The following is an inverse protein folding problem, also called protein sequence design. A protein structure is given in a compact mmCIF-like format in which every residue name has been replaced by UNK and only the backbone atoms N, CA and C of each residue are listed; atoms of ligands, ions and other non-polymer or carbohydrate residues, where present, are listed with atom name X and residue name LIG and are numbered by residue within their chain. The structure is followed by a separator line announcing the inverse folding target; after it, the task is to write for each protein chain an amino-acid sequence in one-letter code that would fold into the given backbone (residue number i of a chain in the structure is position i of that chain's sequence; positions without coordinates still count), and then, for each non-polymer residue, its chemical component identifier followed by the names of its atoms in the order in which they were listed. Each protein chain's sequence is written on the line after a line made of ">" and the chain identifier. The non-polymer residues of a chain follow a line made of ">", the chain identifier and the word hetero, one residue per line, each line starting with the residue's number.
data_IF_239954833843
#
_entry.id   IF_239954833843
#
_cell.length_a   1.000
_cell.length_b   1.000
_cell.length_c   1.000
_cell.angle_alpha   90.00
_cell.angle_beta   90.00
_cell.angle_gamma   90.00
#
_symmetry.space_group_name_H-M   'P 1'
#
loop_
_entity.id
_entity.type
_entity.pdbx_description
1 polymer ?
#
# COMPACT_ATOMS: atom_id res chain seq x y z
N UNK A 1 -75.44 -18.66 -2.69
CA UNK A 1 -74.31 -18.73 -1.28
C UNK A 1 -73.12 -17.42 -1.90
N UNK A 2 -72.82 -16.00 -1.58
CA UNK A 2 -71.67 -15.64 -1.58
C UNK A 2 -70.85 -15.44 -2.78
N UNK A 3 -70.87 -14.73 -3.66
CA UNK A 3 -70.33 -13.35 -4.33
C UNK A 3 -69.22 -12.79 -3.97
N UNK A 4 -68.61 -12.47 -5.03
CA UNK A 4 -66.99 -12.10 -5.45
C UNK A 4 -67.15 -10.12 -5.02
N UNK A 5 -65.71 -10.06 -5.10
CA UNK A 5 -65.28 -9.18 -5.09
C UNK A 5 -65.05 -7.42 -4.36
N UNK A 6 -63.91 -7.07 -4.10
CA UNK A 6 -63.85 -5.87 -4.40
C UNK A 6 -63.23 -5.39 -3.00
N UNK A 7 -62.24 -4.58 -3.13
CA UNK A 7 -61.49 -3.70 -1.64
C UNK A 7 -60.32 -2.53 -2.45
N UNK A 8 -60.76 -1.62 -1.66
CA UNK A 8 -60.63 -0.39 -2.57
C UNK A 8 -59.65 0.51 -2.64
N UNK A 9 -59.90 1.53 -3.57
CA UNK A 9 -59.35 2.87 -4.42
C UNK A 9 -58.45 3.20 -3.77
N UNK A 10 -57.33 3.87 -3.53
CA UNK A 10 -56.29 4.55 -3.93
C UNK A 10 -56.59 5.87 -3.86
N UNK A 11 -56.72 6.94 -2.60
CA UNK A 11 -57.00 8.14 -2.78
C UNK A 11 -55.82 9.39 -3.53
N UNK A 12 -55.76 10.16 -3.97
CA UNK A 12 -54.95 11.39 -4.67
C UNK A 12 -54.32 11.91 -3.10
N UNK A 13 -52.75 12.12 -3.47
CA UNK A 13 -51.82 13.18 -2.73
C UNK A 13 -52.07 14.08 -4.35
N UNK A 14 -52.70 15.61 -4.21
CA UNK A 14 -52.31 16.52 -5.16
C UNK A 14 -51.27 17.38 -4.51
N UNK A 15 -50.49 18.45 -4.93
CA UNK A 15 -48.86 18.67 -5.10
C UNK A 15 -49.26 19.72 -4.18
N UNK A 16 -48.54 20.17 -2.90
CA UNK A 16 -48.23 21.06 -2.37
C UNK A 16 -47.25 22.19 -3.37
N UNK A 17 -47.76 23.63 -3.32
CA UNK A 17 -46.76 24.66 -3.69
C UNK A 17 -45.94 25.48 -2.93
N UNK A 18 -44.92 25.51 -3.49
CA UNK A 18 -43.61 26.63 -3.26
C UNK A 18 -43.65 27.42 -1.82
N UNK A 19 -42.28 26.72 -1.58
CA UNK A 19 -42.01 28.53 -0.31
C UNK A 19 -40.69 28.32 -1.10
N UNK A 20 -40.19 29.50 -1.81
CA UNK A 20 -39.00 30.22 -2.10
C UNK A 20 -38.13 30.55 -0.58
N UNK A 21 -37.41 29.90 -0.56
CA UNK A 21 -36.46 30.34 0.62
C UNK A 21 -35.58 31.67 -0.17
N UNK A 22 -35.97 32.53 -0.23
CA UNK A 22 -35.31 33.82 0.01
C UNK A 22 -33.51 33.57 0.27
N UNK A 23 -32.61 33.75 -0.55
CA UNK A 23 -31.01 34.40 0.05
C UNK A 23 -31.31 35.51 0.33
N UNK A 24 -31.15 36.02 1.54
CA UNK A 24 -30.27 37.46 1.85
C UNK A 24 -29.11 37.46 1.47
N UNK A 25 -28.76 38.86 0.92
CA UNK A 25 -27.53 39.29 0.26
C UNK A 25 -26.40 39.08 1.35
N UNK A 26 -25.52 39.36 1.24
CA UNK A 26 -24.39 39.76 2.32
C UNK A 26 -24.27 41.35 1.95
N UNK A 27 -23.92 41.73 3.36
CA UNK A 27 -23.35 42.60 3.66
C UNK A 27 -22.33 43.18 2.67
N UNK A 28 -22.13 44.66 2.23
CA UNK A 28 -20.66 45.23 1.28
C UNK A 28 -19.68 45.17 2.05
N UNK A 29 -18.14 44.36 1.70
CA UNK A 29 -17.45 44.65 2.50
C UNK A 29 -16.81 46.11 2.47
N UNK A 30 -16.58 46.91 3.80
CA UNK A 30 -16.18 47.68 3.83
C UNK A 30 -14.38 48.52 3.29
N UNK A 31 -14.38 48.75 1.90
CA UNK A 31 -13.04 49.61 1.69
C UNK A 31 -12.12 50.37 2.37
N UNK A 32 -10.98 49.38 2.94
CA UNK A 32 -10.21 50.52 3.68
C UNK A 32 -9.02 50.86 2.79
N UNK A 33 -8.53 52.19 2.98
CA UNK A 33 -7.54 53.10 1.63
C UNK A 33 -6.48 52.74 1.94
N UNK A 34 -6.12 52.40 0.42
CA UNK A 34 -4.75 52.16 0.05
C UNK A 34 -3.43 53.16 0.25
N UNK A 35 -2.92 53.47 1.11
CA UNK A 35 -1.89 54.31 0.64
C UNK A 35 -0.78 53.90 -0.05
N UNK A 36 0.23 54.63 -0.73
CA UNK A 36 0.61 54.50 -1.96
C UNK A 36 2.23 53.99 -1.30
N UNK A 37 2.66 53.13 -1.49
CA UNK A 37 3.73 52.46 -1.66
C UNK A 37 4.63 53.08 -2.35
N UNK A 38 5.75 53.95 -2.38
CA UNK A 38 7.11 54.02 -2.76
C UNK A 38 7.74 52.86 -3.67
N UNK A 39 8.04 53.01 -4.66
CA UNK A 39 9.06 52.27 -5.57
C UNK A 39 11.12 53.07 -5.17
N UNK A 40 11.40 51.89 -4.23
CA UNK A 40 12.96 51.73 -4.18
C UNK A 40 13.33 51.60 -5.86
N UNK A 41 14.25 52.55 -6.43
CA UNK A 41 14.97 52.43 -7.36
C UNK A 41 15.60 51.21 -7.43
N UNK A 42 16.05 50.51 -8.37
CA UNK A 42 16.47 48.96 -8.67
C UNK A 42 18.11 49.59 -9.27
N UNK A 43 19.31 49.14 -8.58
CA UNK A 43 20.51 49.64 -9.21
C UNK A 43 20.43 49.43 -10.61
N UNK A 44 21.33 50.03 -11.23
CA UNK A 44 21.40 49.65 -12.58
C UNK A 44 23.06 49.40 -13.44
N UNK A 45 22.98 47.77 -13.06
CA UNK A 45 24.42 47.60 -13.69
C UNK A 45 24.89 47.56 -15.04
N UNK A 46 25.78 48.94 -15.56
CA UNK A 46 26.42 48.66 -17.01
C UNK A 46 26.82 47.20 -16.96
N UNK A 47 26.99 46.20 -17.64
CA UNK A 47 27.42 45.01 -18.74
C UNK A 47 28.10 45.35 -19.42
N UNK A 48 29.13 45.91 -19.64
CA UNK A 48 29.59 46.21 -21.24
C UNK A 48 29.41 44.88 -22.17
N UNK A 49 29.08 45.56 -23.17
CA UNK A 49 28.68 43.73 -24.27
C UNK A 49 30.80 44.03 -24.96
N UNK A 50 30.95 42.86 -24.36
CA UNK A 50 31.89 42.50 -25.37
C UNK A 50 31.35 41.59 -26.54
N UNK A 51 31.81 41.98 -27.59
CA UNK A 51 31.26 41.16 -28.35
C UNK A 51 31.80 39.70 -28.67
N UNK A 52 31.52 38.96 -28.17
CA UNK A 52 31.91 37.02 -28.35
C UNK A 52 30.97 36.62 -29.37
N UNK A 53 31.21 36.26 -30.09
CA UNK A 53 30.81 35.46 -31.17
C UNK A 53 30.67 34.02 -30.61
N UNK A 54 29.20 34.31 -30.31
CA UNK A 54 28.71 32.45 -30.01
C UNK A 54 28.46 31.90 -31.01
N UNK A 55 29.36 30.88 -31.38
CA UNK A 55 29.28 29.27 -31.82
C UNK A 55 27.83 29.00 -30.85
N UNK A 56 26.54 28.66 -32.20
CA UNK A 56 25.71 27.91 -31.07
C UNK A 56 26.11 26.60 -31.66
N UNK A 57 26.96 26.35 -30.15
CA UNK A 57 27.31 24.41 -30.11
C UNK A 57 25.69 24.04 -29.93
N UNK A 58 25.24 22.81 -31.07
CA UNK A 58 23.98 22.38 -30.49
C UNK A 58 24.60 20.89 -29.30
N UNK A 59 24.72 21.68 -28.31
CA UNK A 59 24.69 21.09 -27.16
C UNK A 59 23.56 19.78 -26.82
N UNK A 60 23.25 19.04 -27.11
CA UNK A 60 22.16 18.27 -26.14
C UNK A 60 21.90 18.63 -25.14
N UNK A 61 21.11 19.29 -24.40
CA UNK A 61 20.38 19.50 -23.20
C UNK A 61 20.95 18.56 -22.42
N UNK A 62 21.88 18.06 -21.45
CA UNK A 62 22.07 17.63 -20.35
C UNK A 62 20.85 16.94 -20.01
N UNK A 63 21.05 15.22 -20.27
CA UNK A 63 20.10 14.18 -20.22
C UNK A 63 19.81 14.07 -18.39
N UNK A 64 18.62 14.62 -18.09
CA UNK A 64 18.20 14.05 -16.63
C UNK A 64 18.50 13.35 -16.45
N UNK A 65 19.20 12.18 -15.26
CA UNK A 65 19.59 10.83 -14.64
C UNK A 65 17.82 10.83 -14.35
N UNK A 66 18.07 9.06 -14.49
CA UNK A 66 16.61 8.41 -14.31
C UNK A 66 16.62 8.57 -13.04
N UNK A 67 15.50 8.81 -12.30
CA UNK A 67 15.48 8.69 -10.62
C UNK A 67 15.29 7.65 -10.65
N UNK A 68 15.15 6.99 -9.43
CA UNK A 68 14.08 6.06 -8.51
C UNK A 68 13.27 6.92 -7.51
N UNK A 69 11.54 6.29 -7.57
CA UNK A 69 10.85 6.94 -6.87
C UNK A 69 10.35 5.55 -5.58
N UNK A 70 10.69 5.45 -4.31
CA UNK A 70 10.77 4.78 -3.70
C UNK A 70 9.52 5.32 -2.72
N UNK A 71 8.42 4.37 -2.52
CA UNK A 71 7.33 4.63 -1.80
C UNK A 71 6.62 3.65 -1.35
N UNK A 72 6.93 4.13 0.08
CA UNK A 72 6.79 3.19 1.78
C UNK A 72 5.15 3.04 2.45
N UNK A 73 4.44 2.18 2.62
CA UNK A 73 2.88 2.21 3.37
C UNK A 73 3.80 0.88 4.34
N UNK A 74 3.24 1.81 5.48
CA UNK A 74 3.24 0.95 6.50
C UNK A 74 2.40 -0.15 7.11
N UNK A 75 2.58 -0.60 8.37
CA UNK A 75 1.36 -1.74 8.48
C UNK A 75 0.30 -0.74 9.81
N UNK A 76 -0.38 -1.26 10.24
CA UNK A 76 -1.57 -0.35 11.20
C UNK A 76 -0.94 -0.28 12.40
N UNK A 77 -0.95 1.19 12.77
CA UNK A 77 -0.41 1.99 14.13
C UNK A 77 1.34 1.52 14.04
N UNK A 78 1.79 1.87 12.93
CA UNK A 78 3.07 1.33 12.82
C UNK A 78 3.74 2.61 13.79
N UNK A 79 4.73 2.88 14.55
CA UNK A 79 6.06 4.11 15.10
C UNK A 79 7.09 4.30 14.44
N UNK A 80 7.46 5.00 14.19
CA UNK A 80 8.99 5.50 13.72
C UNK A 80 9.91 5.63 14.96
N UNK A 81 9.49 5.28 16.22
CA UNK A 81 10.37 5.38 17.40
C UNK A 81 11.35 4.44 17.55
N UNK A 82 12.57 4.72 18.36
CA UNK A 82 13.52 3.34 18.05
C UNK A 82 12.60 2.85 18.92
N UNK A 83 13.05 0.95 18.50
CA UNK A 83 12.37 -0.36 19.30
C UNK A 83 11.50 -0.62 18.76
N UNK A 84 10.46 0.24 17.83
CA UNK A 84 9.27 -0.25 17.76
C UNK A 84 8.74 0.29 16.42
N UNK A 85 9.50 0.36 15.55
CA UNK A 85 10.17 0.39 14.23
C UNK A 85 9.30 -1.25 12.99
N UNK A 86 8.40 -0.97 12.57
CA UNK A 86 8.45 -2.51 11.61
C UNK A 86 9.46 -2.37 10.28
N UNK A 87 9.63 -2.96 9.76
CA UNK A 87 10.71 -3.25 8.51
C UNK A 87 10.42 -2.75 7.64
N UNK A 88 9.24 -2.24 7.23
CA UNK A 88 9.09 -0.93 6.40
C UNK A 88 9.57 0.43 7.14
N UNK A 89 8.99 0.96 8.11
CA UNK A 89 9.78 1.91 8.98
C UNK A 89 11.03 1.89 9.20
N UNK A 90 11.98 0.83 9.11
CA UNK A 90 13.58 0.49 9.41
C UNK A 90 14.01 0.79 7.67
N UNK A 91 13.40 0.35 6.50
CA UNK A 91 13.71 0.73 5.37
C UNK A 91 13.15 2.03 5.17
N UNK A 92 12.39 2.76 5.80
CA UNK A 92 12.38 4.42 5.50
C UNK A 92 13.53 5.38 6.38
N UNK A 93 13.82 4.61 7.43
CA UNK A 93 15.03 5.36 8.11
C UNK A 93 16.72 5.43 7.45
N UNK A 94 16.59 3.27 6.74
CA UNK A 94 17.71 3.63 6.05
C UNK A 94 18.02 4.19 5.09
N UNK A 95 16.64 4.49 4.66
CA UNK A 95 16.73 5.49 3.26
C UNK A 95 17.01 6.45 3.35
N UNK A 96 16.17 7.45 4.36
CA UNK A 96 16.25 8.48 5.08
C UNK A 96 17.57 9.15 5.14
N UNK A 97 18.64 8.20 5.57
CA UNK A 97 19.76 8.28 6.56
C UNK A 97 20.71 8.67 5.13
N UNK A 98 20.62 8.19 3.95
CA UNK A 98 21.03 8.81 2.48
C UNK A 98 21.11 10.44 2.41
N UNK A 99 20.21 11.25 2.90
CA UNK A 99 19.80 12.51 3.06
C UNK A 99 18.81 12.75 1.65
N UNK A 100 19.05 13.96 0.44
CA UNK A 100 18.49 14.23 -0.53
C UNK A 100 19.69 13.71 -1.11
N UNK A 101 18.53 12.67 -2.44
CA UNK A 101 19.61 12.22 -3.16
C UNK A 101 18.87 12.71 -4.54
N UNK A 102 19.68 12.97 -5.73
CA UNK A 102 19.37 13.67 -6.96
C UNK A 102 18.87 12.07 -8.05
N UNK A 103 19.49 10.87 -7.59
CA UNK A 103 18.89 9.51 -8.55
C UNK A 103 17.69 8.88 -7.69
N UNK A 104 17.53 9.46 -6.22
CA UNK A 104 16.28 8.47 -5.53
C UNK A 104 15.34 9.53 -4.45
N UNK A 105 14.51 9.32 -4.63
CA UNK A 105 13.40 10.04 -3.36
C UNK A 105 12.55 9.09 -2.76
N UNK A 106 12.58 8.90 -1.61
CA UNK A 106 11.91 8.41 -0.76
C UNK A 106 10.29 9.00 -0.30
N UNK A 107 9.27 8.51 -0.03
CA UNK A 107 7.91 8.72 0.36
C UNK A 107 7.75 7.88 1.54
N UNK A 108 6.85 7.96 2.52
CA UNK A 108 6.09 7.24 3.78
C UNK A 108 5.18 7.57 4.39
N UNK A 109 4.09 7.18 4.31
CA UNK A 109 3.01 6.99 4.74
C UNK A 109 2.84 5.79 5.76
N UNK A 110 2.28 6.51 6.83
CA UNK A 110 2.50 5.14 8.53
C UNK A 110 1.59 4.56 8.28
N UNK A 111 0.56 4.21 7.49
CA UNK A 111 -0.36 3.48 7.23
C UNK A 111 -1.86 3.78 7.98
N UNK A 112 -2.49 3.23 8.58
CA UNK A 112 -3.56 3.34 9.23
C UNK A 112 -3.47 3.77 10.62
N UNK A 113 -3.34 4.83 11.16
CA UNK A 113 -3.09 5.08 12.48
C UNK A 113 -4.86 5.46 13.31
N UNK A 114 -5.00 4.74 14.66
CA UNK A 114 -5.59 4.82 15.51
C UNK A 114 -5.77 4.75 17.13
N UNK A 115 -5.60 5.27 18.19
CA UNK A 115 -5.49 4.81 19.59
C UNK A 115 -6.75 4.24 20.39
N UNK A 116 -7.00 3.59 20.58
CA UNK A 116 -8.08 2.80 21.02
C UNK A 116 -8.88 1.63 21.19
N UNK A 117 -9.56 0.92 21.33
CA UNK A 117 -10.14 -0.50 21.08
C UNK A 117 -11.46 -0.27 20.99
N UNK A 118 -12.11 1.32 20.55
CA UNK A 118 -13.26 1.62 20.39
C UNK A 118 -13.29 2.13 19.10
N UNK A 119 -11.74 2.48 18.52
CA UNK A 119 -11.22 3.18 17.10
C UNK A 119 -10.67 2.24 16.17
N UNK A 120 -10.57 0.63 16.56
CA UNK A 120 -10.10 -0.17 15.65
C UNK A 120 -11.30 -0.50 14.91
N UNK A 121 -12.61 -0.61 15.35
CA UNK A 121 -13.99 -0.68 14.54
C UNK A 121 -14.06 0.20 13.81
N UNK A 122 -13.59 1.53 13.58
CA UNK A 122 -13.73 2.47 13.27
C UNK A 122 -12.67 2.39 12.11
N UNK A 123 -11.59 1.88 11.96
CA UNK A 123 -10.38 1.72 11.37
C UNK A 123 -10.79 1.30 10.39
N UNK A 124 -11.57 -0.08 10.91
CA UNK A 124 -12.52 -0.90 9.90
C UNK A 124 -12.94 -0.76 8.36
N UNK A 125 -13.15 0.32 8.50
CA UNK A 125 -14.25 0.88 7.58
C UNK A 125 -13.63 1.29 6.25
N UNK A 126 -12.69 0.43 5.84
CA UNK A 126 -11.97 0.59 4.54
C UNK A 126 -11.50 2.31 3.77
N UNK A 127 -12.07 3.33 4.41
CA UNK A 127 -11.40 4.47 4.34
C UNK A 127 -10.28 5.31 4.17
N UNK A 128 -9.38 4.71 5.70
CA UNK A 128 -7.70 5.18 5.71
C UNK A 128 -7.28 4.10 4.88
N UNK A 129 -7.32 3.31 4.29
CA UNK A 129 -6.20 2.52 3.37
C UNK A 129 -6.60 2.83 1.94
N UNK A 130 -7.75 3.37 1.50
CA UNK A 130 -7.60 3.86 0.48
C UNK A 130 -7.26 5.45 0.31
N UNK A 131 -6.72 6.38 1.76
CA UNK A 131 -6.43 7.29 1.58
C UNK A 131 -4.96 7.01 1.11
N UNK A 132 -4.19 5.70 1.81
CA UNK A 132 -2.71 5.90 1.70
C UNK A 132 -2.79 5.60 0.11
N UNK A 133 -3.69 4.98 -0.41
CA UNK A 133 -3.71 4.40 -1.77
C UNK A 133 -3.40 5.62 -2.76
N UNK A 134 -4.66 6.37 -2.20
CA UNK A 134 -4.30 7.90 -3.58
C UNK A 134 -3.66 8.96 -2.58
N UNK A 135 -2.71 8.92 -1.82
CA UNK A 135 -1.49 9.76 -1.20
C UNK A 135 -0.24 8.94 -1.90
N UNK A 136 -0.18 7.99 -2.04
CA UNK A 136 0.81 7.22 -2.75
C UNK A 136 0.68 7.56 -4.28
N UNK A 137 -0.49 7.41 -4.90
CA UNK A 137 -0.80 7.64 -6.36
C UNK A 137 -0.37 9.32 -6.26
N UNK A 138 -0.93 9.99 -5.87
CA UNK A 138 -0.65 11.64 -5.64
C UNK A 138 1.10 12.03 -5.59
N UNK A 139 1.95 11.41 -4.42
CA UNK A 139 2.81 11.44 -4.56
C UNK A 139 4.01 11.12 -5.91
N UNK A 140 3.40 9.88 -6.52
CA UNK A 140 3.91 9.49 -7.48
C UNK A 140 3.92 10.33 -8.56
N UNK A 141 2.67 10.41 -8.99
CA UNK A 141 2.19 11.48 -9.83
C UNK A 141 2.81 12.79 -10.37
N UNK A 142 2.91 13.69 -9.02
CA UNK A 142 4.06 14.93 -8.48
C UNK A 142 5.42 15.42 -9.19
N UNK A 143 5.85 13.99 -8.77
CA UNK A 143 7.41 13.49 -9.23
C UNK A 143 8.11 12.85 -10.31
N UNK A 144 7.01 11.84 -10.98
CA UNK A 144 7.29 11.07 -11.51
C UNK A 144 7.43 12.49 -13.12
N UNK A 145 8.88 11.55 -13.78
CA UNK A 145 9.30 11.93 -14.90
C UNK A 145 9.74 10.75 -16.16
N UNK A 146 9.22 10.70 -17.26
CA UNK A 146 9.66 9.36 -18.43
C UNK A 146 10.72 9.32 -18.02
N UNK A 147 10.69 7.41 -18.04
CA UNK A 147 12.12 6.89 -17.67
C UNK A 147 12.57 6.64 -16.06
N UNK A 148 11.90 7.06 -15.35
CA UNK A 148 12.14 7.26 -13.94
C UNK A 148 11.66 5.80 -13.68
N UNK A 149 12.05 5.07 -12.47
CA UNK A 149 11.54 3.84 -11.67
C UNK A 149 10.58 3.99 -10.50
N UNK A 150 9.63 2.93 -10.38
CA UNK A 150 8.95 3.08 -8.77
C UNK A 150 9.58 1.71 -8.43
N UNK A 151 9.60 1.69 -6.81
CA UNK A 151 10.38 0.87 -6.08
C UNK A 151 8.78 0.78 -4.98
N UNK A 152 7.92 0.11 -4.73
CA UNK A 152 7.03 0.41 -3.48
C UNK A 152 7.42 -0.67 -2.27
N UNK A 153 6.91 -0.27 -1.21
CA UNK A 153 7.31 -1.63 -0.12
C UNK A 153 5.90 -1.54 1.01
N UNK A 154 5.34 -2.18 1.29
CA UNK A 154 4.35 -2.26 2.41
C UNK A 154 4.39 -3.25 3.38
N UNK A 155 3.95 -2.86 4.15
CA UNK A 155 3.48 -4.18 5.69
C UNK A 155 1.68 -4.27 6.14
N UNK A 156 1.22 -5.52 6.29
CA UNK A 156 0.36 -5.93 6.22
C UNK A 156 -0.96 -4.98 5.76
N UNK A 157 -1.51 -4.48 6.19
CA UNK A 157 -2.68 -3.77 5.60
C UNK A 157 -1.61 -2.62 4.56
N UNK A 158 -0.53 -2.13 4.65
CA UNK A 158 0.21 -1.18 3.90
C UNK A 158 0.94 -2.26 2.95
N UNK A 159 0.91 -3.57 3.17
CA UNK A 159 1.47 -4.61 1.86
C UNK A 159 0.18 -4.42 0.98
N UNK A 160 -1.24 -4.64 1.03
CA UNK A 160 -2.19 -4.32 0.66
C UNK A 160 -2.67 -3.27 -0.49
N UNK A 161 -2.29 -2.46 0.19
CA UNK A 161 -1.95 -0.64 -0.22
C UNK A 161 -1.55 -0.77 -1.11
N UNK A 162 0.39 -1.07 -1.34
CA UNK A 162 1.12 -0.53 -2.35
C UNK A 162 0.59 -1.89 -3.27
N UNK A 163 0.08 -3.35 -3.53
CA UNK A 163 -0.13 -3.82 -4.17
C UNK A 163 -1.83 -3.30 -5.01
N UNK A 164 -2.31 -2.58 -4.17
CA UNK A 164 -3.56 -1.86 -4.89
C UNK A 164 -2.79 -0.68 -5.83
N UNK A 165 -1.68 0.08 -5.30
CA UNK A 165 -1.18 1.13 -5.75
C UNK A 165 -0.81 0.40 -7.18
N UNK A 166 -0.29 -0.65 -7.29
CA UNK A 166 0.51 -1.18 -8.48
C UNK A 166 -0.47 -1.33 -9.25
N UNK A 167 -1.86 -1.88 -9.06
CA UNK A 167 -2.84 -2.49 -9.83
C UNK A 167 -3.08 -0.78 -10.63
N UNK A 168 -3.36 -0.42 -9.81
CA UNK A 168 -4.00 1.10 -9.94
C UNK A 168 -3.38 1.77 -11.09
N UNK A 169 -2.05 1.60 -11.18
CA UNK A 169 -1.05 2.58 -11.87
C UNK A 169 -1.02 1.46 -13.00
N UNK A 170 -1.01 -0.07 -13.47
CA UNK A 170 -1.20 -0.67 -14.37
C UNK A 170 -2.31 -0.57 -14.82
N UNK A 171 -3.85 -0.53 -14.43
CA UNK A 171 -4.70 -0.41 -14.85
C UNK A 171 -5.52 0.76 -15.11
N UNK A 172 -5.10 1.92 -14.94
CA UNK A 172 -5.35 3.33 -15.37
C UNK A 172 -4.24 4.45 -15.78
N UNK A 173 -2.89 4.02 -15.43
CA UNK A 173 -1.96 4.67 -15.65
C UNK A 173 -1.25 5.80 -14.78
N UNK A 174 -0.59 6.14 -14.84
CA UNK A 174 -0.11 7.68 -13.88
C UNK A 174 -0.40 8.98 -14.62
N UNK A 175 -0.72 9.99 -13.56
CA UNK A 175 -1.33 10.90 -14.37
C UNK A 175 -0.39 12.00 -14.13
N UNK A 176 -0.32 12.57 -15.53
CA UNK A 176 0.61 13.97 -15.58
C UNK A 176 0.73 14.21 -15.13
N UNK A 177 1.97 15.15 -14.17
CA UNK A 177 1.99 15.96 -13.22
C UNK A 177 1.32 17.00 -13.72
N UNK A 178 0.96 17.75 -14.65
CA UNK A 178 -0.21 18.54 -14.85
C UNK A 178 -1.64 18.46 -14.74
N UNK A 179 -1.68 17.37 -14.47
CA UNK A 179 -3.04 17.24 -14.39
C UNK A 179 -3.49 15.90 -12.90
N UNK A 180 -2.29 16.21 -12.12
CA UNK A 180 -2.26 15.59 -11.03
C UNK A 180 -3.30 16.60 -10.08
N UNK A 181 -4.41 16.71 -10.05
CA UNK A 181 -5.13 17.61 -9.33
C UNK A 181 -6.23 16.40 -8.06
N UNK A 182 -6.25 16.66 -7.03
CA UNK A 182 -6.93 16.10 -6.05
C UNK A 182 -8.20 15.80 -6.47
N UNK A 183 -9.27 16.18 -7.46
CA UNK A 183 -10.52 16.39 -8.03
C UNK A 183 -10.14 14.92 -8.88
N UNK A 184 -8.93 14.86 -9.63
CA UNK A 184 -8.75 14.03 -10.82
C UNK A 184 -8.05 12.87 -9.77
N UNK A 185 -7.25 12.88 -9.26
CA UNK A 185 -6.50 11.26 -8.62
C UNK A 185 -7.91 10.72 -7.99
N UNK A 186 -8.63 11.68 -7.37
CA UNK A 186 -9.76 10.62 -6.53
C UNK A 186 -11.15 10.06 -7.52
N UNK A 187 -10.88 10.31 -8.46
CA UNK A 187 -12.11 10.38 -10.14
C UNK A 187 -11.02 8.94 -10.61
N UNK A 188 -9.85 9.06 -10.94
CA UNK A 188 -9.08 7.86 -11.10
C UNK A 188 -9.10 6.66 -10.22
N UNK A 189 -8.62 7.19 -8.98
CA UNK A 189 -9.12 5.27 -8.03
C UNK A 189 -10.46 5.35 -8.28
N UNK A 190 -11.50 6.18 -8.26
CA UNK A 190 -12.99 5.71 -8.49
C UNK A 190 -13.11 5.04 -9.92
N UNK A 191 -12.22 5.34 -10.86
CA UNK A 191 -11.86 4.15 -11.97
C UNK A 191 -11.53 2.88 -11.55
N UNK A 192 -10.65 2.50 -10.83
CA UNK A 192 -9.49 1.51 -10.68
C UNK A 192 -10.87 0.94 -9.88
N UNK A 193 -11.75 1.65 -8.88
CA UNK A 193 -12.19 0.75 -8.15
C UNK A 193 -13.66 0.06 -8.93
N UNK A 194 -14.42 0.62 -10.08
CA UNK A 194 -15.13 0.27 -11.30
C UNK A 194 -14.70 -1.27 -12.07
N UNK A 195 -15.78 -2.06 -11.75
CA UNK A 195 -15.52 -3.49 -12.87
C UNK A 195 -14.79 -2.57 -14.55
N UNK A 196 -14.28 -3.95 -14.45
CA UNK A 196 -13.90 -3.72 -16.72
C UNK A 196 -15.06 -4.57 -17.29
N UNK A 197 -14.62 -3.93 -18.49
CA UNK A 197 -13.94 -3.04 -19.31
C UNK A 197 -15.10 -1.68 -18.97
N UNK A 198 -14.79 -0.20 -18.73
CA UNK A 198 -14.88 1.03 -18.53
C UNK A 198 -14.22 1.57 -19.69
N UNK A 199 -15.21 2.21 -20.72
CA UNK A 199 -14.69 3.19 -21.51
C UNK A 199 -14.18 4.69 -21.10
N UNK A 200 -15.15 5.18 -20.01
CA UNK A 200 -14.76 6.17 -19.24
C UNK A 200 -13.42 6.31 -18.62
N UNK A 201 -13.24 5.06 -18.17
CA UNK A 201 -11.66 5.41 -17.88
C UNK A 201 -10.72 4.97 -18.64
N UNK A 202 -10.92 4.52 -19.85
CA UNK A 202 -10.08 4.00 -20.95
C UNK A 202 -9.88 5.52 -21.47
N UNK A 203 -10.85 6.19 -21.71
CA UNK A 203 -10.64 7.79 -22.40
C UNK A 203 -10.03 8.68 -21.16
N UNK A 204 -10.29 8.54 -19.88
CA UNK A 204 -9.39 9.17 -18.52
C UNK A 204 -8.35 9.34 -18.26
N UNK A 205 -8.14 7.38 -18.75
CA UNK A 205 -6.50 6.98 -19.08
C UNK A 205 -5.94 7.84 -20.07
N UNK A 206 -6.27 7.60 -21.25
CA UNK A 206 -5.71 8.47 -22.81
C UNK A 206 -5.89 10.14 -22.68
N UNK A 207 -6.25 10.36 -21.93
CA UNK A 207 -6.43 11.84 -21.68
C UNK A 207 -5.34 12.81 -21.13
N UNK A 208 -5.61 12.08 -19.70
CA UNK A 208 -4.53 12.39 -18.88
C UNK A 208 -3.53 11.39 -17.70
N UNK A 209 -4.04 10.48 -18.29
CA UNK A 209 -2.21 9.65 -17.52
C UNK A 209 -1.12 9.25 -18.94
N UNK A 210 -0.12 9.07 -18.29
CA UNK A 210 1.35 8.30 -18.84
C UNK A 210 0.65 6.88 -18.58
N UNK A 211 0.21 5.76 -19.36
CA UNK A 211 0.56 4.35 -19.67
C UNK A 211 1.58 3.77 -19.75
N UNK A 212 1.51 2.45 -19.17
CA UNK A 212 2.78 1.81 -19.38
C UNK A 212 4.00 1.99 -18.50
N UNK A 213 3.96 3.15 -17.15
CA UNK A 213 4.62 3.42 -16.33
C UNK A 213 5.09 1.88 -15.74
N UNK A 214 6.05 1.62 -16.00
CA UNK A 214 6.95 0.50 -14.89
C UNK A 214 7.05 0.71 -13.56
N UNK A 215 6.91 -0.46 -12.75
CA UNK A 215 6.91 -0.16 -11.77
C UNK A 215 8.06 -1.14 -11.71
N UNK A 216 9.06 -1.17 -10.84
CA UNK A 216 10.64 -1.70 -11.20
C UNK A 216 10.43 -3.42 -10.01
N UNK A 217 9.91 -2.71 -8.88
CA UNK A 217 9.84 -3.57 -7.63
C UNK A 217 8.64 -3.42 -6.47
N UNK A 218 8.09 -4.62 -5.96
CA UNK A 218 6.93 -4.53 -5.22
C UNK A 218 7.84 -5.24 -3.91
N UNK A 219 7.77 -5.07 -2.74
CA UNK A 219 7.92 -5.79 -1.67
C UNK A 219 7.11 -5.56 -0.56
N UNK A 220 6.35 -6.78 -0.44
CA UNK A 220 5.21 -7.30 0.88
C UNK A 220 5.56 -7.66 1.83
N UNK A 221 5.28 -7.32 3.31
CA UNK A 221 5.64 -8.22 4.35
C UNK A 221 4.04 -8.94 4.96
N UNK A 222 3.94 -10.06 5.14
CA UNK A 222 2.67 -10.64 5.46
C UNK A 222 1.60 -9.77 5.12
N UNK A 223 0.77 -9.66 3.91
CA UNK A 223 -0.34 -8.86 3.48
C UNK A 223 -1.38 -9.72 4.21
N UNK A 224 -2.22 -8.69 4.63
CA UNK A 224 -3.62 -9.42 4.99
C UNK A 224 -4.58 -8.34 4.54
N UNK A 225 -5.87 -9.26 4.97
CA UNK A 225 -7.11 -8.48 4.03
C UNK A 225 -7.66 -6.78 5.21
N UNK A 226 -7.83 -5.91 4.44
CA UNK A 226 -7.80 -5.28 5.21
C UNK A 226 -9.79 -5.36 6.01
N UNK A 227 -10.28 -6.21 5.46
CA UNK A 227 -11.96 -6.67 6.17
C UNK A 227 -11.70 -7.06 8.11
N UNK A 228 -13.17 -6.79 7.82
CA UNK A 228 -12.82 -6.40 9.74
C UNK A 228 -12.54 -7.75 10.60
N UNK A 229 -12.92 -7.61 11.93
CA UNK A 229 -12.60 -8.30 13.33
C UNK A 229 -13.24 -9.70 13.15
N UNK A 230 -13.09 -11.09 12.85
CA UNK A 230 -13.89 -12.26 12.95
C UNK A 230 -14.28 -12.07 13.97
N UNK A 231 -14.99 -11.73 14.69
CA UNK A 231 -15.68 -11.75 16.38
C UNK A 231 -17.51 -11.95 15.97
N UNK A 232 -17.82 -13.15 16.42
CA UNK A 232 -19.52 -13.55 16.07
C UNK A 232 -20.48 -13.02 16.40
N UNK A 233 -20.25 -11.49 16.51
CA UNK A 233 -21.65 -10.57 16.84
C UNK A 233 -21.25 -9.35 16.45
N UNK A 234 -19.31 -8.82 15.70
CA UNK A 234 -19.20 -8.01 15.32
C UNK A 234 -19.15 -7.37 14.01
N UNK A 235 -19.11 -8.43 13.00
CA UNK A 235 -19.51 -8.76 11.98
C UNK A 235 -20.64 -8.07 11.23
N UNK A 236 -21.53 -7.96 12.24
CA UNK A 236 -23.28 -6.96 11.44
C UNK A 236 -22.71 -5.60 11.83
N UNK A 237 -21.49 -4.95 12.43
CA UNK A 237 -21.75 -3.66 12.41
C UNK A 237 -20.86 -2.85 11.67
N UNK A 238 -19.69 -3.54 10.99
CA UNK A 238 -19.31 -3.03 10.16
C UNK A 238 -19.22 -3.73 8.51
N UNK A 239 -19.44 -3.40 7.96
CA UNK A 239 -19.48 -3.72 6.65
C UNK A 239 -18.23 -4.12 5.78
N UNK A 240 -18.14 -5.54 5.38
CA UNK A 240 -16.64 -5.73 4.80
C UNK A 240 -16.39 -4.72 3.78
N UNK A 241 -15.64 -3.51 3.96
CA UNK A 241 -15.30 -2.99 2.72
C UNK A 241 -14.21 -2.97 1.48
N UNK A 242 -14.60 -3.55 0.36
CA UNK A 242 -13.87 -3.20 -0.55
C UNK A 242 -13.12 -4.60 -0.73
N UNK A 243 -13.84 -5.66 -1.38
CA UNK A 243 -12.89 -6.61 -2.49
C UNK A 243 -12.27 -6.40 -3.40
N UNK A 244 -10.97 -7.29 -3.07
CA UNK A 244 -9.91 -6.91 -3.52
C UNK A 244 -10.15 -6.75 -5.33
N UNK A 245 -9.75 -5.75 -5.98
CA UNK A 245 -10.11 -5.47 -7.42
C UNK A 245 -9.62 -6.37 -8.22
N UNK A 246 -7.94 -6.78 -8.25
CA UNK A 246 -6.96 -7.54 -8.82
C UNK A 246 -6.01 -8.42 -8.08
N UNK A 247 -6.43 -9.77 -7.51
CA UNK A 247 -5.66 -10.46 -6.85
C UNK A 247 -4.05 -11.07 -7.65
N UNK A 248 -3.91 -10.69 -9.24
CA UNK A 248 -3.08 -10.95 -10.16
C UNK A 248 -1.48 -9.62 -9.80
N UNK A 249 -0.52 -10.16 -10.10
CA UNK A 249 0.65 -9.24 -10.39
C UNK A 249 0.21 -9.22 -12.28
N UNK A 250 0.11 -7.60 -12.01
CA UNK A 250 -0.13 -6.57 -12.87
C UNK A 250 1.43 -6.78 -13.96
N UNK A 251 1.12 -6.53 -15.18
CA UNK A 251 2.00 -6.92 -16.70
C UNK A 251 3.23 -5.41 -16.22
N UNK A 252 2.67 -4.81 -15.58
CA UNK A 252 3.53 -3.60 -15.32
C UNK A 252 4.69 -3.78 -14.38
N UNK A 253 4.58 -4.36 -13.55
CA UNK A 253 5.53 -4.59 -12.49
C UNK A 253 6.63 -5.37 -12.73
N UNK A 254 7.66 -5.33 -12.98
CA UNK A 254 9.40 -6.15 -13.09
C UNK A 254 9.68 -7.30 -11.98
N UNK A 255 9.89 -7.25 -10.77
CA UNK A 255 9.68 -8.13 -10.14
C UNK A 255 8.55 -7.77 -8.51
N UNK A 256 8.66 -8.60 -8.02
CA UNK A 256 7.60 -8.94 -6.65
C UNK A 256 8.27 -9.70 -5.51
N UNK A 257 8.24 -9.46 -4.45
CA UNK A 257 8.60 -10.20 -3.77
C UNK A 257 7.39 -10.10 -1.98
N UNK A 258 7.30 -11.14 -1.66
CA UNK A 258 5.95 -11.29 -0.57
C UNK A 258 7.03 -12.22 0.09
N UNK A 259 7.21 -11.70 1.44
CA UNK A 259 7.77 -12.16 2.72
C UNK A 259 6.23 -12.69 4.10
N UNK A 260 6.00 -13.99 3.77
CA UNK A 260 4.92 -14.40 4.60
C UNK A 260 5.06 -15.67 5.77
N UNK A 261 4.41 -15.61 7.01
CA UNK A 261 4.83 -16.11 8.21
C UNK A 261 4.35 -17.61 7.97
N UNK A 262 5.00 -18.06 8.67
CA UNK A 262 4.51 -19.52 9.15
C UNK A 262 4.06 -19.75 10.34
N UNK A 263 3.86 -18.96 11.06
CA UNK A 263 3.49 -19.48 12.50
C UNK A 263 2.46 -19.02 12.63
N UNK A 264 1.71 -17.96 12.19
CA UNK A 264 0.46 -16.87 12.26
C UNK A 264 -0.52 -17.78 12.61
N UNK A 265 -1.17 -17.87 13.46
CA UNK A 265 -2.73 -18.59 13.38
C UNK A 265 -3.56 -17.51 13.72
N UNK A 266 -3.83 -16.46 13.66
CA UNK A 266 -4.80 -15.67 14.00
C UNK A 266 -5.48 -15.62 12.94
N UNK A 267 -6.73 -15.76 12.57
CA UNK A 267 -7.60 -16.04 11.32
C UNK A 267 -8.25 -14.83 10.83
N UNK A 268 -7.95 -13.57 11.74
CA UNK A 268 -8.31 -11.77 11.12
C UNK A 268 -6.41 -11.76 10.78
N UNK A 269 -5.37 -12.50 10.73
CA UNK A 269 -4.41 -11.88 9.58
C UNK A 269 -3.94 -13.49 8.58
N UNK A 270 -5.37 -13.67 8.14
CA UNK A 270 -5.29 -14.56 7.02
C UNK A 270 -4.28 -14.30 5.51
N UNK A 271 -3.52 -15.06 5.47
CA UNK A 271 -2.55 -14.25 4.47
C UNK A 271 -3.15 -13.84 3.14
N UNK A 272 -3.66 -12.80 2.39
CA UNK A 272 -3.48 -12.40 0.93
C UNK A 272 -2.59 -13.13 -0.20
N UNK A 273 -2.59 -14.24 -0.54
CA UNK A 273 -1.24 -14.50 -1.30
C UNK A 273 -2.12 -13.58 -2.57
N UNK A 274 -0.54 -13.41 -3.62
CA UNK A 274 -0.53 -13.23 -4.82
C UNK A 274 -1.42 -14.42 -5.79
N UNK A 275 -2.26 -14.65 -6.68
CA UNK A 275 -2.95 -15.38 -7.47
C UNK A 275 -1.99 -16.01 -8.94
N UNK A 276 -1.65 -16.96 -9.30
CA UNK A 276 -1.33 -17.21 -10.18
C UNK A 276 -2.15 -17.07 -11.38
N UNK A 277 -1.82 -16.44 -12.59
CA UNK A 277 -2.43 -16.57 -14.07
C UNK A 277 -0.99 -16.66 -14.58
N UNK A 278 -0.55 -18.00 -15.61
CA UNK A 278 1.00 -18.06 -16.26
C UNK A 278 1.81 -16.89 -16.42
N UNK A 279 1.50 -15.59 -16.88
CA UNK A 279 2.03 -14.47 -17.18
C UNK A 279 2.86 -13.76 -16.08
N UNK A 280 3.26 -14.04 -15.10
CA UNK A 280 4.16 -14.26 -13.55
C UNK A 280 5.68 -14.90 -13.66
N UNK A 281 5.76 -16.04 -14.45
CA UNK A 281 6.31 -16.51 -13.62
C UNK A 281 7.91 -15.92 -13.90
N UNK A 282 8.65 -16.50 -12.85
CA UNK A 282 9.99 -15.84 -12.37
C UNK A 282 10.17 -14.21 -11.95
N UNK A 283 8.82 -13.44 -11.85
CA UNK A 283 8.61 -12.07 -11.57
C UNK A 283 8.33 -12.18 -9.79
N UNK A 284 7.78 -13.15 -9.49
CA UNK A 284 6.71 -13.27 -8.18
C UNK A 284 7.38 -13.92 -7.82
N UNK A 285 8.34 -13.94 -6.41
CA UNK A 285 8.75 -14.67 -5.25
C UNK A 285 7.81 -14.28 -3.79
N UNK A 286 7.20 -15.60 -3.59
CA UNK A 286 6.68 -15.54 -2.36
C UNK A 286 7.00 -16.58 -0.86
N UNK A 287 8.11 -15.88 -0.10
CA UNK A 287 8.67 -16.46 0.57
C UNK A 287 8.15 -16.82 2.08
N UNK A 288 8.25 -18.08 3.12
CA UNK A 288 7.98 -18.58 3.85
C UNK A 288 8.70 -18.56 4.96
N UNK A 289 8.56 -17.57 5.90
CA UNK A 289 9.71 -17.27 6.90
C UNK A 289 8.96 -17.83 8.39
N UNK A 290 9.97 -18.28 9.16
CA UNK A 290 9.82 -18.91 10.85
C UNK A 290 9.36 -17.32 11.49
N UNK A 291 8.22 -17.34 12.39
CA UNK A 291 7.54 -16.50 12.89
C UNK A 291 6.52 -16.24 12.54
N UNK A 292 5.74 -15.06 13.65
CA UNK A 292 4.42 -15.15 13.22
C UNK A 292 4.21 -13.12 12.65
N UNK A 293 2.94 -12.73 12.28
CA UNK A 293 3.13 -11.40 11.64
C UNK A 293 3.70 -10.36 11.84
N UNK A 294 4.05 -10.07 13.11
CA UNK A 294 4.87 -9.30 13.44
C UNK A 294 6.53 -9.53 13.57
N UNK A 295 6.85 -11.10 13.34
CA UNK A 295 8.21 -11.23 13.56
C UNK A 295 8.24 -10.74 11.66
N UNK A 296 7.33 -11.23 10.78
CA UNK A 296 7.69 -10.79 9.13
C UNK A 296 7.72 -9.28 9.13
N UNK A 297 6.64 -8.53 9.91
CA UNK A 297 6.82 -7.17 9.92
C UNK A 297 7.66 -6.20 10.51
N UNK A 298 8.30 -6.92 11.19
CA UNK A 298 9.30 -6.05 11.96
C UNK A 298 8.50 -5.28 13.22
N UNK A 299 6.87 -5.82 13.31
CA UNK A 299 6.53 -4.88 14.33
C UNK A 299 6.54 -5.30 16.05
N UNK A 300 7.83 -5.74 16.24
CA UNK A 300 8.45 -6.61 17.53
C UNK A 300 8.45 -5.55 18.83
N UNK A 301 8.05 -4.37 18.63
CA UNK A 301 7.92 -3.36 19.68
C UNK A 301 7.65 -3.81 21.13
N UNK A 302 8.38 -3.59 22.30
CA UNK A 302 8.46 -4.19 23.58
C UNK A 302 8.44 -5.63 23.73
N UNK A 303 9.22 -6.35 22.71
CA UNK A 303 10.25 -7.05 22.93
C UNK A 303 11.23 -7.70 22.14
N UNK A 304 12.15 -6.56 22.12
CA UNK A 304 13.38 -6.29 21.03
C UNK A 304 14.65 -7.62 21.14
N UNK A 305 14.31 -8.56 21.74
CA UNK A 305 15.15 -10.21 21.55
C UNK A 305 14.26 -10.73 20.50
N UNK A 306 13.26 -10.43 20.18
CA UNK A 306 12.58 -10.86 18.63
C UNK A 306 13.26 -10.21 17.23
N UNK A 307 13.72 -9.12 17.73
CA UNK A 307 14.55 -8.21 16.29
C UNK A 307 15.25 -9.06 14.79
N UNK A 308 16.44 -9.93 15.71
CA UNK A 308 17.59 -10.37 14.92
C UNK A 308 16.02 -11.70 14.24
N UNK A 309 14.98 -12.09 14.73
CA UNK A 309 14.37 -12.97 13.83
C UNK A 309 13.69 -12.01 12.88
N UNK A 310 13.15 -11.06 12.95
CA UNK A 310 12.43 -9.97 12.45
C UNK A 310 13.35 -9.58 11.45
N UNK A 311 14.79 -9.43 11.45
CA UNK A 311 15.73 -8.88 10.50
C UNK A 311 16.08 -9.80 9.25
N UNK A 312 15.60 -11.12 9.57
CA UNK A 312 15.77 -12.36 8.35
C UNK A 312 14.93 -12.03 7.35
N UNK A 313 13.92 -11.49 7.01
CA UNK A 313 12.78 -11.41 5.60
C UNK A 313 12.96 -9.51 5.35
N UNK A 314 13.32 -8.72 6.71
CA UNK A 314 13.84 -7.14 6.30
C UNK A 314 15.30 -7.52 5.23
N UNK A 315 16.43 -8.14 6.22
CA UNK A 315 17.47 -8.64 4.78
C UNK A 315 17.59 -9.21 3.85
N UNK A 316 16.16 -9.82 3.52
CA UNK A 316 16.09 -10.70 2.37
C UNK A 316 15.15 -9.77 1.58
N UNK A 317 14.56 -9.16 2.19
CA UNK A 317 13.53 -7.82 1.32
C UNK A 317 14.24 -7.39 0.69
N UNK A 318 15.48 -6.56 0.97
CA UNK A 318 16.23 -5.08 0.70
C UNK A 318 17.15 -5.91 -0.28
N UNK A 319 17.86 -7.15 0.02
CA UNK A 319 18.87 -7.71 -0.95
C UNK A 319 17.90 -7.77 -2.18
N UNK A 320 16.33 -7.95 -2.25
CA UNK A 320 16.18 -8.43 -3.79
C UNK A 320 15.54 -7.05 -4.26
N UNK A 321 15.65 -6.16 -3.37
CA UNK A 321 15.35 -4.48 -3.78
C UNK A 321 16.32 -3.88 -4.33
N UNK A 322 17.61 -4.26 -3.74
CA UNK A 322 19.15 -4.10 -4.18
C UNK A 322 19.10 -4.07 -5.44
N UNK A 323 18.82 -5.65 -5.83
CA UNK A 323 18.99 -6.20 -7.00
C UNK A 323 18.23 -5.49 -8.47
N UNK A 324 17.25 -5.16 -7.90
CA UNK A 324 16.80 -4.09 -8.60
C UNK A 324 16.73 -2.46 -8.46
N UNK A 325 17.86 -2.30 -8.06
CA UNK A 325 18.22 -0.83 -8.42
C UNK A 325 17.64 -0.21 -7.20
N UNK A 326 17.11 -0.08 -6.29
CA UNK A 326 17.15 0.09 -5.04
C UNK A 326 18.70 0.82 -4.63
N UNK A 327 18.61 2.17 -4.22
CA UNK A 327 20.10 2.61 -3.88
C UNK A 327 19.94 2.71 -2.32
N UNK A 328 20.68 1.76 -1.68
CA UNK A 328 21.11 1.34 0.10
C UNK A 328 22.62 1.90 0.50
N UNK A 329 22.45 2.56 1.30
CA UNK A 329 23.92 2.93 2.06
C UNK A 329 24.83 1.71 2.12
N UNK A 330 26.46 2.25 2.11
CA UNK A 330 27.07 1.12 2.33
C UNK A 330 27.20 -0.14 3.61
N UNK A 331 27.59 -1.13 3.52
CA UNK A 331 27.53 -1.81 4.55
C UNK A 331 26.06 -2.15 5.41
N UNK A 332 24.88 -1.50 4.59
CA UNK A 332 23.29 -1.37 5.53
C UNK A 332 23.04 -2.88 6.01
N UNK A 333 24.23 -4.04 5.44
CA UNK A 333 23.60 -5.38 6.26
C UNK A 333 23.74 -5.60 7.46
N UNK A 334 25.23 -5.26 7.99
CA UNK A 334 25.44 -4.91 9.32
C UNK A 334 24.65 -4.19 9.79
N UNK A 335 23.70 -3.53 9.72
CA UNK A 335 23.03 -2.51 10.89
C UNK A 335 21.61 -3.55 10.58
N UNK A 336 21.54 -4.40 10.30
CA UNK A 336 20.36 -5.39 10.37
C UNK A 336 21.25 -6.72 10.92
N UNK A 337 21.36 -7.21 12.05
CA UNK A 337 22.11 -8.68 12.12
C UNK A 337 20.58 -9.55 12.86
N UNK A 338 21.03 -10.61 12.42
CA UNK A 338 20.21 -11.59 12.00
C UNK A 338 19.98 -12.72 12.69
N UNK A 339 19.29 -13.42 13.25
CA UNK A 339 19.45 -14.61 14.12
C UNK A 339 18.14 -15.45 14.17
N UNK A 340 18.56 -16.93 13.39
CA UNK A 340 17.28 -17.56 13.40
C UNK A 340 16.82 -18.44 14.56
N UNK A 341 17.59 -18.25 15.43
CA UNK A 341 17.41 -19.15 17.02
C UNK A 341 16.72 -18.09 17.74
N UNK A 342 16.71 -16.56 17.47
CA UNK A 342 16.21 -15.80 18.16
C UNK A 342 14.59 -15.93 18.53
N UNK A 343 13.84 -15.60 19.80
CA UNK A 343 12.97 -16.21 20.32
C UNK A 343 12.12 -15.10 19.10
N UNK A 344 10.66 -15.61 19.18
CA UNK A 344 9.84 -14.95 18.10
C UNK A 344 8.84 -13.87 19.17
N UNK A 345 8.14 -13.33 18.28
CA UNK A 345 7.50 -12.42 18.70
C UNK A 345 6.15 -13.00 19.20
N UNK A 346 5.54 -13.76 18.32
CA UNK A 346 4.21 -14.41 18.06
C UNK A 346 3.37 -13.81 18.39
N UNK A 347 2.15 -15.31 18.28
CA UNK A 347 0.79 -14.55 18.20
C UNK A 347 -0.07 -14.22 19.33
N UNK A 348 0.55 -14.49 20.95
CA UNK A 348 0.23 -14.22 21.79
C UNK A 348 0.57 -12.80 22.60
N UNK A 349 1.29 -11.98 22.76
CA UNK A 349 2.15 -11.55 22.83
C UNK A 349 0.64 -9.94 22.45
N UNK A 350 0.82 -8.87 23.75
CA UNK A 350 0.18 -7.75 23.59
C UNK A 350 -1.36 -7.93 22.81
N UNK A 351 -1.68 -7.30 21.72
CA UNK A 351 -2.94 -7.29 21.50
C UNK A 351 -3.83 -8.87 20.59
N UNK A 352 -2.80 -9.67 20.70
CA UNK A 352 -2.66 -11.23 20.15
C UNK A 352 -3.42 -11.85 21.32
N UNK A 353 -3.39 -11.37 22.23
CA UNK A 353 -4.35 -12.67 23.01
C UNK A 353 -6.25 -12.89 23.02
N UNK A 354 -6.25 -11.48 22.16
CA UNK A 354 -7.81 -10.85 22.34
C UNK A 354 -8.30 -11.73 20.78
N UNK A 355 -7.66 -12.29 20.06
CA UNK A 355 -7.88 -12.85 18.67
C UNK A 355 -8.03 -14.33 18.72
N UNK A 356 -9.37 -15.10 19.30
CA UNK A 356 -9.53 -16.11 19.86
C UNK A 356 -9.67 -17.08 18.56
N UNK A 357 -9.85 -16.77 17.60
CA UNK A 357 -10.02 -17.52 16.38
C UNK A 357 -8.81 -17.66 15.79
N UNK A 358 -8.19 -19.07 15.26
CA UNK A 358 -6.99 -19.58 15.34
C UNK A 358 -7.19 -20.88 14.35
N UNK A 359 -6.24 -20.67 13.52
CA UNK A 359 -6.08 -21.68 11.74
C UNK A 359 -4.85 -21.52 11.60
N UNK A 360 -3.97 -22.99 11.46
CA UNK A 360 -2.95 -23.00 9.97
C UNK A 360 -3.06 -22.51 9.17
N UNK A 361 -1.85 -21.87 8.70
CA UNK A 361 -1.87 -21.41 7.33
C UNK A 361 -1.86 -22.28 6.34
N UNK A 362 -1.96 -22.49 4.97
CA UNK A 362 -1.34 -23.21 4.19
C UNK A 362 -0.27 -22.74 3.52
N UNK A 363 0.32 -22.76 2.86
CA UNK A 363 1.94 -22.70 2.68
C UNK A 363 1.85 -23.59 1.14
N UNK A 364 2.54 -23.24 -0.26
CA UNK A 364 3.15 -24.33 -0.80
C UNK A 364 1.83 -24.38 -1.86
N UNK A 365 0.82 -23.55 -2.28
CA UNK A 365 0.05 -23.47 -3.02
C UNK A 365 -0.01 -23.48 -4.29
N UNK A 366 1.12 -22.90 -4.54
CA UNK A 366 1.79 -22.71 -5.98
C UNK A 366 3.16 -22.61 -6.37
N UNK A 367 3.91 -22.66 -7.58
CA UNK A 367 5.56 -22.68 -7.84
C UNK A 367 6.19 -21.04 -6.98
N UNK A 368 5.61 -20.51 -6.88
CA UNK A 368 6.09 -18.92 -6.85
C UNK A 368 6.36 -19.01 -5.26
N UNK A 369 5.82 -20.39 -4.90
CA UNK A 369 6.08 -20.54 -2.62
C UNK A 369 7.06 -20.90 -3.00
N UNK A 370 8.32 -20.26 -1.46
CA UNK A 370 9.27 -21.17 -1.11
C UNK A 370 9.73 -21.10 0.07
N UNK A 371 10.13 -22.13 1.76
CA UNK A 371 10.65 -21.78 2.32
C UNK A 371 11.58 -21.07 2.31
N UNK A 372 12.01 -20.03 3.16
CA UNK A 372 13.02 -19.31 2.98
C UNK A 372 14.59 -20.48 4.11
N UNK A 373 15.74 -20.53 3.27
CA UNK A 373 16.70 -21.09 4.19
C UNK A 373 16.73 -21.20 6.35
N UNK A 374 16.67 -20.33 6.65
CA UNK A 374 16.40 -19.68 7.60
C UNK A 374 15.63 -20.64 8.48
N UNK A 375 13.99 -20.80 7.67
CA UNK A 375 13.93 -21.64 8.23
C UNK A 375 14.12 -23.30 9.30
N UNK A 376 14.97 -23.62 7.71
CA UNK A 376 15.79 -24.92 8.35
C UNK A 376 17.11 -24.80 9.25
N UNK A 377 17.68 -23.71 9.01
CA UNK A 377 18.64 -23.50 10.91
C UNK A 377 17.98 -23.07 12.34
N UNK A 378 16.42 -22.70 11.69
CA UNK A 378 16.45 -22.68 12.88
C UNK A 378 15.45 -23.39 13.71
N UNK A 379 15.08 -24.84 12.44
CA UNK A 379 14.88 -26.09 13.21
C UNK A 379 16.12 -26.99 13.48
N UNK A 380 17.36 -26.67 13.01
CA UNK A 380 18.66 -27.19 13.03
C UNK A 380 18.82 -26.59 14.82
N UNK A 381 18.61 -25.26 15.14
CA UNK A 381 19.30 -24.44 16.14
C UNK A 381 18.09 -24.64 17.51
N UNK A 382 17.08 -24.98 17.09
CA UNK A 382 15.56 -25.26 17.97
C UNK A 382 15.31 -26.62 17.61
N UNK A 383 15.47 -27.10 18.58
CA UNK A 383 14.58 -29.34 18.11
C UNK A 383 13.34 -28.82 18.35
N UNK A 384 13.29 -28.22 19.67
CA UNK A 384 11.40 -28.33 19.63
C UNK A 384 10.71 -27.34 18.95
N UNK A 385 10.75 -26.46 17.41
CA UNK A 385 10.65 -25.65 16.83
C UNK A 385 9.92 -26.24 15.81
N UNK A 386 8.78 -26.60 15.79
CA UNK A 386 7.74 -26.85 14.74
C UNK A 386 7.02 -25.70 14.35
N UNK A 387 6.99 -25.50 12.45
CA UNK A 387 6.53 -24.33 12.14
C UNK A 387 4.81 -24.34 12.12
N UNK A 388 3.88 -23.60 11.98
CA UNK A 388 2.47 -24.14 12.66
C UNK A 388 1.83 -24.11 10.99
N UNK A 389 2.10 -23.84 10.34
CA UNK A 389 1.40 -23.91 8.77
C UNK A 389 1.66 -25.17 8.33
N UNK A 390 0.98 -25.39 7.41
CA UNK A 390 1.00 -26.69 6.66
C UNK A 390 1.03 -26.27 5.23
N UNK A 391 2.08 -27.31 4.71
CA UNK A 391 2.49 -27.37 3.19
C UNK A 391 1.18 -28.23 2.55
N UNK A 392 0.70 -27.40 1.25
CA UNK A 392 -0.40 -28.02 0.31
C UNK A 392 0.07 -29.57 -0.25
N UNK A 393 1.43 -29.81 -0.36
CA UNK A 393 1.84 -31.19 -0.84
C UNK A 393 1.81 -32.39 0.24
N UNK A 394 0.88 -31.99 1.34
CA UNK A 394 1.17 -32.81 2.54
C UNK A 394 -0.13 -33.59 2.55
N UNK A 395 -1.00 -33.83 1.26
CA UNK A 395 -2.46 -34.82 0.95
C UNK A 395 -3.61 -33.97 1.75
N UNK A 396 -3.28 -32.18 1.50
CA UNK A 396 -4.64 -31.07 1.62
C UNK A 396 -4.96 -31.01 0.52
N UNK A 397 -6.60 -31.43 0.12
CA UNK A 397 -7.32 -31.44 -0.66
C UNK A 397 -7.32 -29.48 -0.87
N UNK A 398 -6.84 -28.95 -1.67
CA UNK A 398 -7.00 -27.36 -1.83
C UNK A 398 -8.06 -27.14 -2.82
N UNK A 399 -9.25 -28.12 -3.29
CA UNK A 399 -10.23 -27.64 -3.65
C UNK A 399 -11.57 -27.17 -2.84
N UNK A 400 -11.48 -26.90 -1.71
CA UNK A 400 -12.75 -27.12 -0.44
C UNK A 400 -12.70 -25.40 -0.16
N UNK A 401 -13.05 -24.30 -1.06
CA UNK A 401 -13.59 -23.08 -0.70
C UNK A 401 -14.67 -23.13 0.09
N UNK A 402 -14.65 -22.70 1.55
CA UNK A 402 -15.78 -22.76 2.14
C UNK A 402 -16.39 -22.37 1.10
N UNK A 403 -17.81 -22.59 0.19
CA UNK A 403 -18.67 -21.75 -0.63
C UNK A 403 -19.45 -21.52 0.66
N UNK A 404 -19.15 -19.73 -0.06
CA UNK A 404 -20.51 -18.87 0.27
C UNK A 404 -22.32 -19.10 0.52
N UNK A 405 -22.79 -19.59 1.27
CA UNK A 405 -23.55 -19.87 1.18
C UNK A 405 -24.57 -19.38 0.46
N UNK A 406 -24.94 -20.32 -0.40
CA UNK A 406 -26.62 -20.06 -1.42
C UNK A 406 -27.63 -19.59 -0.66
N UNK A 407 -27.87 -17.92 -0.48
CA UNK A 407 -28.84 -17.37 -0.23
C UNK A 407 -30.33 -18.52 1.06
N UNK A 408 -30.67 -17.42 1.97
CA UNK A 408 -31.84 -17.77 2.05
C UNK A 408 -31.93 -16.05 2.74
#
# INVERSE_FOLDING_TARGET
>A
MAAASRSPRCCRCEPARRATRGRLPAPPAARLPTAPVAAKPRPACAATLAAGTFRASTGAMPERPTRTHVFLIDGTLSRLHDGHESNVGLIYKLLASLGPNARQTVGYDPGVQGTGWGKWVTVIAGSTINHSIEAGYATLCSRYVEGDRIILFGYSRGAYAVRSLGGFIGRIGLLRRRHATQRRIHRAFRYYQSPMPNDHAERFSRRYCRRDVPIQFIGAFDTVSALGIPYPFLSHLAPMATDFHDHHLGPNVGHACHALALDETRTAYAPVLWERNGAGAGRLEQVWFAGAHADIGGQVGGFPAARPLSNIPLVWMLGRAESCGLLLPENWRARFPTDAAAPAFGTWRQNGRYFVTRAARIAGRGPCESEHPSVQARRDALPRYRARARWADDGIDVTSDPDPDPAS
#
